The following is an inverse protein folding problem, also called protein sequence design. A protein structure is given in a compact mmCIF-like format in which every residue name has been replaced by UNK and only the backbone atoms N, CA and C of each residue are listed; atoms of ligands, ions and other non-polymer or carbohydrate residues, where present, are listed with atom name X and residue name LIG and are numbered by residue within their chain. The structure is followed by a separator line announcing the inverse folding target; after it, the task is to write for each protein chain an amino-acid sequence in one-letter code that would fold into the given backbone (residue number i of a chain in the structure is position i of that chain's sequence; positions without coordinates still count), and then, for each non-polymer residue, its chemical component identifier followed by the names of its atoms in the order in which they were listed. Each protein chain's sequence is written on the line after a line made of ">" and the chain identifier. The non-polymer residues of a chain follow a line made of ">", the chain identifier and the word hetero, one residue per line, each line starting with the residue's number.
data_IF_395746557594
#
_entry.id   IF_395746557594
#
_cell.length_a   1.000
_cell.length_b   1.000
_cell.length_c   1.000
_cell.angle_alpha   90.00
_cell.angle_beta   90.00
_cell.angle_gamma   90.00
#
_symmetry.space_group_name_H-M   'P 1'
#
loop_
_entity.id
_entity.type
_entity.pdbx_description
1 polymer ?
#
# COMPACT_ATOMS: atom_id res chain seq x y z
N UNK A 1 22.09 -6.53 1.15
CA UNK A 1 21.65 -6.15 2.17
C UNK A 1 20.34 -5.27 2.46
N UNK A 2 19.49 -4.89 0.97
CA UNK A 2 18.29 -4.04 1.24
C UNK A 2 17.43 -4.72 1.11
N UNK A 3 17.59 -6.12 0.33
CA UNK A 3 16.12 -7.23 0.30
C UNK A 3 15.70 -7.70 1.04
N UNK A 4 16.91 -7.84 2.27
CA UNK A 4 16.57 -8.13 4.21
C UNK A 4 15.72 -7.08 4.60
N UNK A 5 16.16 -5.94 4.67
CA UNK A 5 14.86 -4.91 5.06
C UNK A 5 13.70 -4.60 4.77
N UNK A 6 13.78 -4.67 3.13
CA UNK A 6 12.76 -5.00 2.24
C UNK A 6 11.53 -6.22 2.49
N UNK A 7 11.75 -7.30 2.84
CA UNK A 7 11.28 -8.03 3.47
C UNK A 7 10.66 -8.21 4.65
N UNK A 8 11.53 -7.09 5.60
CA UNK A 8 10.83 -7.16 7.12
C UNK A 8 10.21 -6.24 7.08
N UNK A 9 10.37 -5.10 6.29
CA UNK A 9 9.14 -3.92 6.68
C UNK A 9 7.92 -4.26 5.89
N UNK A 10 8.06 -4.39 4.60
CA UNK A 10 7.16 -4.63 3.99
C UNK A 10 5.72 -5.08 4.64
N UNK A 11 5.48 -6.27 5.08
CA UNK A 11 4.79 -6.97 6.37
C UNK A 11 4.45 -5.89 7.22
N UNK A 12 5.42 -5.39 7.22
CA UNK A 12 4.65 -3.90 8.56
C UNK A 12 3.95 -3.12 7.98
N UNK A 13 4.05 -2.10 6.71
CA UNK A 13 3.57 -1.33 6.30
C UNK A 13 2.51 -1.92 5.66
N UNK A 14 2.19 -3.15 5.09
CA UNK A 14 1.23 -3.60 4.37
C UNK A 14 -0.15 -3.43 5.75
N UNK A 15 0.59 -3.94 6.49
CA UNK A 15 -0.02 -4.18 8.05
C UNK A 15 -0.38 -2.67 8.78
N UNK A 16 0.00 -1.64 8.21
CA UNK A 16 -0.19 -0.39 8.77
C UNK A 16 -1.21 0.16 7.74
N UNK A 17 -0.95 -0.13 6.53
CA UNK A 17 -1.82 0.71 5.59
C UNK A 17 -3.30 0.27 5.61
N UNK A 18 -3.26 -1.33 5.93
CA UNK A 18 -4.21 -2.09 5.89
C UNK A 18 -5.07 -1.72 7.17
N UNK A 19 -4.72 -1.26 8.34
CA UNK A 19 -4.83 -0.83 9.55
C UNK A 19 -5.87 0.27 8.91
N UNK A 20 -4.85 1.25 8.07
CA UNK A 20 -5.40 2.84 7.89
C UNK A 20 -6.79 2.70 7.11
N UNK A 21 -6.93 1.50 6.27
CA UNK A 21 -7.92 1.07 5.47
C UNK A 21 -9.23 0.99 6.05
N UNK A 22 -8.59 0.07 7.02
CA UNK A 22 -10.09 -0.41 7.47
C UNK A 22 -10.53 0.71 8.79
N UNK A 23 -10.02 1.55 9.03
CA UNK A 23 -10.32 2.33 9.93
C UNK A 23 -11.02 3.89 9.22
N UNK A 24 -10.40 3.93 7.67
CA UNK A 24 -11.16 5.26 7.43
C UNK A 24 -12.31 4.63 6.43
N UNK A 25 -12.13 3.19 6.10
CA UNK A 25 -13.42 3.42 5.35
C UNK A 25 -14.50 2.61 5.89
N UNK A 26 -14.32 2.46 7.19
CA UNK A 26 -14.93 1.66 8.15
C UNK A 26 -15.10 0.31 7.72
N UNK A 27 -13.87 -0.71 7.74
CA UNK A 27 -14.24 -2.23 6.69
C UNK A 27 -13.46 -2.98 7.69
N UNK A 28 -14.00 -4.43 7.46
CA UNK A 28 -12.86 -5.31 8.24
C UNK A 28 -11.87 -5.18 8.12
N UNK A 29 -10.92 -5.68 8.75
CA UNK A 29 -9.40 -5.72 8.40
C UNK A 29 -8.62 -6.96 7.24
N UNK A 30 -9.72 -8.32 7.45
CA UNK A 30 -9.57 -8.68 6.45
C UNK A 30 -10.25 -8.33 5.21
N UNK A 31 -11.64 -7.78 4.84
CA UNK A 31 -11.84 -6.93 3.58
C UNK A 31 -10.86 -5.89 3.03
N UNK A 32 -10.15 -5.11 4.05
CA UNK A 32 -9.32 -3.96 3.45
C UNK A 32 -7.90 -4.87 3.00
N UNK A 33 -7.33 -5.97 3.90
CA UNK A 33 -6.17 -6.04 2.97
C UNK A 33 -6.24 -7.10 2.03
N UNK A 34 -7.39 -8.04 1.61
CA UNK A 34 -7.80 -8.12 0.42
C UNK A 34 -8.31 -7.06 -0.72
N UNK A 35 -8.92 -5.73 -0.70
CA UNK A 35 -8.70 -4.69 -1.33
C UNK A 35 -7.33 -3.87 -1.56
N UNK A 36 -6.56 -3.74 -0.63
CA UNK A 36 -5.21 -3.60 -1.24
C UNK A 36 -4.56 -4.80 -1.63
N UNK A 37 -4.55 -5.94 -1.55
CA UNK A 37 -4.05 -7.03 -2.46
C UNK A 37 -5.04 -7.07 -4.03
N UNK A 38 -6.12 -6.58 -3.84
CA UNK A 38 -6.03 -6.53 -5.53
C UNK A 38 -5.80 -4.96 -5.90
N UNK A 39 -5.36 -3.86 -5.19
CA UNK A 39 -4.93 -2.77 -5.58
C UNK A 39 -3.66 -3.21 -6.70
N UNK A 40 -3.23 -2.09 -7.48
CA UNK A 40 -1.82 -2.23 -8.36
C UNK A 40 -1.21 -1.36 -6.98
N UNK A 41 -1.56 -0.50 -6.38
CA UNK A 41 -0.72 -0.47 -5.12
C UNK A 41 0.77 -1.09 -4.73
N UNK A 42 -0.33 -2.43 -4.06
CA UNK A 42 0.12 -3.61 -3.80
C UNK A 42 1.19 -4.52 -4.34
N UNK A 43 1.17 -4.31 -5.48
CA UNK A 43 1.41 -5.15 -7.02
C UNK A 43 3.06 -4.24 -6.73
N UNK A 44 2.99 -2.66 -6.52
CA UNK A 44 4.54 -2.00 -7.03
C UNK A 44 4.83 -2.10 -5.32
N UNK A 45 4.12 -2.11 -4.47
CA UNK A 45 5.10 -2.57 -3.10
C UNK A 45 5.53 -3.82 -3.05
N UNK A 46 5.39 -4.81 -3.39
CA UNK A 46 6.17 -6.09 -3.77
C UNK A 46 7.53 -5.67 -4.07
N UNK A 47 7.43 -5.08 -5.08
CA UNK A 47 8.68 -4.74 -6.29
C UNK A 47 9.29 -3.55 -5.77
N UNK A 48 10.35 -3.92 -5.55
CA UNK A 48 11.55 -3.60 -4.41
C UNK A 48 11.64 -2.23 -5.81
N UNK A 49 12.16 -2.23 -6.81
CA UNK A 49 12.27 -0.98 -7.71
C UNK A 49 11.18 0.08 -7.56
N UNK A 50 10.19 -0.07 -7.73
CA UNK A 50 9.53 0.88 -7.25
C UNK A 50 9.58 1.86 -6.08
N UNK A 51 10.15 0.77 -5.06
CA UNK A 51 10.50 2.13 -3.86
C UNK A 51 9.14 2.66 -3.00
N UNK A 52 8.51 2.00 -3.54
CA UNK A 52 6.92 2.26 -2.86
C UNK A 52 6.84 1.93 -1.40
N UNK A 53 7.48 1.00 -0.75
CA UNK A 53 7.69 0.74 0.34
C UNK A 53 8.49 1.55 1.24
N UNK A 54 9.19 2.59 0.76
CA UNK A 54 10.13 4.03 1.39
C UNK A 54 9.41 5.04 1.53
N UNK A 55 7.82 4.97 1.01
CA UNK A 55 6.81 6.36 1.08
C UNK A 55 5.98 5.99 2.65
N UNK A 56 5.30 6.76 3.37
CA UNK A 56 5.21 7.24 4.41
C UNK A 56 3.48 6.23 4.43
N UNK A 57 3.18 5.42 5.77
CA UNK A 57 1.99 5.14 5.24
C UNK A 57 0.63 5.81 4.82
N UNK A 58 0.81 7.08 5.34
CA UNK A 58 -0.23 8.48 5.28
C UNK A 58 -0.09 8.36 2.88
N UNK A 59 0.57 8.28 2.59
CA UNK A 59 1.11 8.48 1.22
C UNK A 59 0.46 7.23 0.57
N UNK A 60 1.07 5.81 1.21
CA UNK A 60 0.20 4.91 0.10
C UNK A 60 -1.29 5.11 0.57
N UNK A 61 -1.76 4.89 1.90
CA UNK A 61 -3.44 5.21 1.89
C UNK A 61 -3.80 6.17 0.67
N UNK A 62 -3.08 7.41 1.13
CA UNK A 62 -3.79 8.17 -0.47
C UNK A 62 -3.16 8.04 -1.78
N UNK A 63 -2.34 7.19 -2.39
CA UNK A 63 -2.38 6.36 -3.58
C UNK A 63 -3.40 5.67 -3.46
N UNK A 64 -3.67 4.71 -2.32
CA UNK A 64 -5.04 3.56 -2.68
C UNK A 64 -5.97 4.44 -3.25
N UNK A 65 -6.37 5.31 -2.07
CA UNK A 65 -7.74 6.16 -2.24
C UNK A 65 -8.19 7.03 -3.76
N UNK A 66 -6.56 7.39 -4.05
CA UNK A 66 -6.90 7.76 -5.66
C UNK A 66 -6.86 6.88 -6.81
N UNK A 67 -6.34 5.89 -6.49
CA UNK A 67 -6.87 4.21 -7.32
C UNK A 67 -8.08 3.78 -7.02
N UNK A 68 -8.53 4.15 -5.97
CA UNK A 68 -10.03 3.57 -5.90
C UNK A 68 -11.22 4.68 -6.55
N UNK A 69 -10.57 6.10 -6.47
CA UNK A 69 -11.72 7.04 -6.64
C UNK A 69 -11.33 7.31 -8.29
N UNK A 70 -9.92 6.97 -8.94
CA UNK A 70 -9.91 7.88 -10.13
C UNK A 70 -9.54 5.84 -11.07
N UNK A 71 -9.36 4.88 -10.17
CA UNK A 71 -9.31 3.76 -11.07
C UNK A 71 -7.95 3.73 -11.79
N UNK A 72 -6.89 4.24 -11.84
CA UNK A 72 -5.44 3.81 -11.77
C UNK A 72 -4.37 4.44 -10.33
N UNK A 73 -3.65 4.34 -10.56
CA UNK A 73 -2.76 4.29 -9.46
C UNK A 73 -1.72 5.33 -10.20
N UNK A 74 -1.89 6.51 -9.50
CA UNK A 74 -0.89 7.78 -9.90
C UNK A 74 0.16 7.82 -8.77
N UNK A 75 1.14 7.22 -9.12
CA UNK A 75 2.60 7.66 -8.71
C UNK A 75 3.18 8.88 -8.33
N UNK A 76 3.29 9.64 -7.81
CA UNK A 76 3.94 11.10 -7.79
C UNK A 76 5.36 10.88 -8.49
N UNK A 77 5.66 11.02 -9.50
CA UNK A 77 6.58 11.47 -10.20
C UNK A 77 7.35 10.10 -11.21
N UNK A 78 7.16 9.37 -12.38
CA UNK A 78 7.95 9.56 -13.61
C UNK A 78 8.09 10.95 -14.30
#
# INVERSE_FOLDING_TARGET
>A
MDIDKFSAILPMIVAAVTDKIATEYHLDENTAIEKLYSTQLYSYLEDEKTKVWHYSVDKLFDLYKTEIETGKLELPGY
#
